data_IF_130983435485
#
_entry.id   IF_130983435485
#
_cell.length_a   1.000
_cell.length_b   1.000
_cell.length_c   1.000
_cell.angle_alpha   90.00
_cell.angle_beta   90.00
_cell.angle_gamma   90.00
#
_symmetry.space_group_name_H-M   'P 1'
#
loop_
_entity.id
_entity.type
_entity.pdbx_description
1 polymer ?
#
# COMPACT_ATOMS: atom_id res chain seq x y z
N UNK A 1 20.50 5.28 -32.62
CA UNK A 1 20.45 6.16 -32.16
C UNK A 1 19.24 6.94 -31.99
N UNK A 2 18.35 6.61 -30.87
CA UNK A 2 17.04 7.48 -30.86
C UNK A 2 17.09 8.95 -29.65
N UNK A 3 16.68 9.92 -29.79
CA UNK A 3 16.80 10.84 -29.46
C UNK A 3 15.71 10.90 -28.24
N UNK A 4 15.81 11.08 -26.95
CA UNK A 4 15.32 10.98 -25.60
C UNK A 4 14.72 12.01 -26.29
N UNK A 5 13.32 11.63 -25.35
CA UNK A 5 11.95 12.87 -25.46
C UNK A 5 12.37 13.90 -24.35
N UNK A 6 11.93 15.21 -24.50
CA UNK A 6 12.23 16.60 -23.61
C UNK A 6 11.98 16.19 -22.36
N UNK A 7 10.68 15.41 -21.95
CA UNK A 7 10.30 14.86 -20.70
C UNK A 7 11.04 14.11 -19.85
N UNK A 8 12.16 13.27 -20.44
CA UNK A 8 12.82 11.89 -20.21
C UNK A 8 13.99 13.29 -19.06
N UNK A 9 14.31 14.43 -19.81
CA UNK A 9 15.56 14.88 -19.88
C UNK A 9 15.92 15.88 -18.26
N UNK A 10 14.24 15.92 -17.51
CA UNK A 10 13.91 16.75 -16.50
C UNK A 10 14.03 15.74 -15.06
N UNK A 11 13.73 14.42 -15.45
CA UNK A 11 13.82 13.57 -14.18
C UNK A 11 14.95 13.15 -13.67
N UNK A 12 15.82 14.39 -12.81
CA UNK A 12 16.44 14.35 -11.82
C UNK A 12 16.67 13.00 -10.61
N UNK A 13 15.41 12.43 -10.78
CA UNK A 13 15.55 11.36 -9.62
C UNK A 13 15.18 9.86 -10.54
N UNK A 14 16.82 9.93 -10.83
CA UNK A 14 17.14 8.11 -10.55
C UNK A 14 18.61 8.15 -9.28
N UNK A 15 17.58 8.30 -8.31
CA UNK A 15 18.36 7.64 -6.88
C UNK A 15 18.22 6.45 -7.52
N UNK A 16 19.40 5.90 -7.80
CA UNK A 16 19.80 4.08 -7.21
C UNK A 16 19.50 3.75 -5.93
N UNK A 17 18.48 3.23 -5.66
CA UNK A 17 18.36 2.72 -4.29
C UNK A 17 18.89 1.53 -4.21
N UNK A 18 19.23 1.50 -2.34
CA UNK A 18 19.98 0.38 -1.88
C UNK A 18 19.71 -1.41 -2.54
N UNK A 19 20.30 -2.58 -3.13
CA UNK A 19 19.73 -3.62 -3.93
C UNK A 19 18.90 -3.88 -3.16
N UNK A 20 19.23 -4.04 -1.41
CA UNK A 20 18.40 -4.76 -0.26
C UNK A 20 17.15 -3.90 -0.47
N UNK A 21 17.12 -2.70 -0.60
CA UNK A 21 15.80 -2.01 -0.93
C UNK A 21 14.99 -2.32 -1.89
N UNK A 22 15.38 -2.36 -3.20
CA UNK A 22 15.14 -2.83 -4.32
C UNK A 22 14.47 -3.99 -4.28
N UNK A 23 14.74 -5.15 -3.38
CA UNK A 23 14.69 -6.30 -3.47
C UNK A 23 13.09 -6.63 -2.38
N UNK A 24 12.69 -5.89 -1.28
CA UNK A 24 11.86 -6.04 -0.86
C UNK A 24 11.04 -5.55 -0.84
N UNK A 25 9.81 -6.04 -1.04
CA UNK A 25 8.29 -6.17 -1.32
C UNK A 25 8.06 -4.41 -1.43
N UNK A 26 7.77 -3.50 -2.45
CA UNK A 26 7.09 -2.29 -2.69
C UNK A 26 5.53 -2.43 -2.80
N UNK A 27 5.27 -1.64 -1.89
CA UNK A 27 3.72 -1.24 -2.38
C UNK A 27 3.32 0.44 -2.59
N UNK A 28 2.00 0.18 -3.24
CA UNK A 28 1.35 1.18 -3.45
C UNK A 28 0.29 1.45 -2.76
N UNK A 29 -0.28 2.51 -2.13
CA UNK A 29 -1.65 2.89 -1.68
C UNK A 29 -2.02 3.92 -2.06
N UNK A 30 -3.24 3.46 -2.65
CA UNK A 30 -4.22 4.60 -2.93
C UNK A 30 -5.84 4.22 -2.48
N UNK A 31 -6.62 5.59 -2.94
CA UNK A 31 -8.19 5.08 -2.37
C UNK A 31 -8.54 6.04 -4.50
N UNK A 32 -9.87 5.40 -4.15
CA UNK A 32 -10.57 5.84 -5.36
C UNK A 32 -12.27 5.93 -5.15
N UNK A 33 -13.08 6.52 -5.97
CA UNK A 33 -14.79 6.44 -5.78
C UNK A 33 -14.98 7.76 -5.53
N UNK A 34 -16.06 7.65 -4.25
CA UNK A 34 -16.67 9.08 -4.03
C UNK A 34 -15.58 9.92 -3.20
N UNK A 35 -15.50 11.06 -3.54
CA UNK A 35 -15.11 11.88 -2.90
C UNK A 35 -15.89 12.54 -1.23
N UNK A 36 -15.04 12.06 -0.02
CA UNK A 36 -15.49 13.13 1.09
C UNK A 36 -15.18 11.67 2.19
N UNK A 37 -15.60 12.23 2.96
CA UNK A 37 -15.43 11.19 4.65
C UNK A 37 -13.70 10.81 5.05
N UNK A 38 -13.80 10.18 5.54
CA UNK A 38 -12.25 9.72 6.20
C UNK A 38 -11.40 8.65 5.36
N UNK A 39 -11.83 8.63 3.89
CA UNK A 39 -10.75 7.24 3.04
C UNK A 39 -9.47 7.82 2.83
N UNK A 40 -9.30 9.01 2.74
CA UNK A 40 -8.12 9.94 2.51
C UNK A 40 -7.17 9.70 3.63
N UNK A 41 -7.54 10.07 5.23
CA UNK A 41 -7.35 9.76 6.49
C UNK A 41 -6.55 8.50 6.30
N UNK A 42 -7.57 7.57 5.97
CA UNK A 42 -7.34 5.79 6.46
C UNK A 42 -6.09 5.54 5.38
N UNK A 43 -6.15 6.00 3.81
CA UNK A 43 -5.57 5.58 3.70
C UNK A 43 -3.71 6.56 4.01
N UNK A 44 -3.83 7.57 4.64
CA UNK A 44 -2.53 8.35 4.81
C UNK A 44 -1.89 7.19 6.16
N UNK A 45 -3.29 6.75 6.84
CA UNK A 45 -2.70 5.93 8.27
C UNK A 45 -2.22 4.42 7.28
N UNK A 46 -2.46 4.10 6.40
CA UNK A 46 -2.33 2.50 5.86
C UNK A 46 -0.92 2.84 5.17
N UNK A 47 -0.67 3.96 4.33
CA UNK A 47 0.58 4.10 4.17
C UNK A 47 1.72 3.84 5.19
N UNK A 48 1.68 5.10 6.77
CA UNK A 48 2.66 4.77 7.30
C UNK A 48 2.60 3.05 8.14
N UNK A 49 1.99 2.26 7.98
CA UNK A 49 1.85 1.40 8.42
C UNK A 49 2.58 0.35 7.25
N UNK A 50 2.52 0.88 5.94
CA UNK A 50 3.63 0.10 4.89
C UNK A 50 4.74 0.82 4.77
N UNK A 51 5.47 1.37 5.67
CA UNK A 51 6.73 2.29 5.46
C UNK A 51 7.69 1.19 6.33
N UNK A 52 8.78 0.95 5.97
CA UNK A 52 9.47 1.73 4.56
C UNK A 52 9.31 1.85 3.25
N UNK A 53 8.72 0.48 3.31
CA UNK A 53 8.61 0.06 1.57
C UNK A 53 7.36 0.65 0.62
N UNK A 54 7.33 1.93 0.85
CA UNK A 54 5.75 2.77 0.20
C UNK A 54 5.96 3.76 -0.25
N UNK A 55 5.20 4.05 -0.91
CA UNK A 55 5.00 5.37 -1.74
C UNK A 55 4.59 6.59 -0.84
N UNK A 56 4.52 6.99 0.37
CA UNK A 56 4.59 7.66 1.28
C UNK A 56 4.23 9.24 0.76
N UNK A 57 4.80 9.48 -0.36
CA UNK A 57 4.67 10.63 -1.27
C UNK A 57 4.00 10.60 -2.70
N UNK A 58 3.23 9.55 -2.59
CA UNK A 58 2.55 9.53 -3.59
C UNK A 58 1.17 10.16 -3.90
N UNK A 59 1.10 11.33 -4.66
CA UNK A 59 -0.23 12.35 -4.69
C UNK A 59 -1.38 11.60 -5.94
N UNK A 60 -2.47 11.11 -5.58
CA UNK A 60 -3.17 10.88 -6.39
C UNK A 60 -4.01 11.97 -6.76
N UNK A 61 -4.35 11.91 -8.55
CA UNK A 61 -4.90 13.36 -8.59
C UNK A 61 -6.28 11.93 -8.80
N UNK A 62 -7.54 13.01 -9.18
CA UNK A 62 -8.72 12.50 -9.72
C UNK A 62 -8.62 12.10 -10.77
N UNK A 63 -7.90 12.18 -11.14
CA UNK A 63 -8.08 11.91 -13.30
C UNK A 63 -6.69 10.24 -13.62
N UNK A 64 -6.14 10.32 -12.60
CA UNK A 64 -5.19 8.81 -12.53
C UNK A 64 -6.16 8.07 -12.42
N UNK A 65 -5.85 7.08 -13.17
CA UNK A 65 -6.62 5.30 -13.36
C UNK A 65 -5.64 4.37 -12.87
N UNK A 66 -6.46 3.21 -12.40
CA UNK A 66 -5.55 1.84 -11.93
C UNK A 66 -4.13 1.68 -12.85
N UNK A 67 -4.78 1.85 -14.12
CA UNK A 67 -4.01 1.66 -15.10
C UNK A 67 -2.22 2.58 -15.29
N UNK A 68 -2.64 3.81 -14.54
CA UNK A 68 -1.27 4.67 -14.29
C UNK A 68 -0.17 4.39 -13.04
N UNK A 69 -1.16 3.62 -12.52
CA UNK A 69 -0.14 3.07 -11.07
C UNK A 69 0.57 1.79 -11.57
N UNK A 70 -0.21 1.05 -12.45
CA UNK A 70 0.24 -0.70 -13.01
C UNK A 70 1.60 0.20 -13.41
N UNK A 71 1.22 0.84 -14.84
CA UNK A 71 2.41 1.16 -15.66
C UNK A 71 3.41 1.85 -14.86
N UNK A 72 3.75 2.48 -14.05
CA UNK A 72 4.32 3.30 -13.19
C UNK A 72 5.12 2.06 -12.39
N UNK A 73 4.34 1.32 -11.64
CA UNK A 73 4.43 0.27 -10.51
C UNK A 73 6.11 -0.92 -11.02
N UNK A 74 6.21 -1.29 -12.64
CA UNK A 74 7.21 -1.94 -13.04
C UNK A 74 8.74 -1.29 -13.02
N UNK A 75 8.45 0.54 -12.72
CA UNK A 75 9.63 1.72 -12.80
C UNK A 75 10.24 1.74 -10.98
N UNK A 76 9.08 1.66 -10.50
CA UNK A 76 9.40 1.41 -8.89
C UNK A 76 9.59 0.48 -8.41
N UNK A 77 9.89 -0.45 -8.80
CA UNK A 77 9.83 -2.09 -8.43
C UNK A 77 8.33 -2.15 -6.89
N UNK A 78 7.38 -1.88 -7.45
CA UNK A 78 6.30 -2.14 -6.90
C UNK A 78 5.29 -3.30 -7.19
N UNK A 79 5.36 -4.19 -6.21
CA UNK A 79 5.01 -5.40 -6.34
C UNK A 79 3.07 -5.28 -5.90
N UNK A 80 3.03 -4.92 -4.76
CA UNK A 80 1.75 -5.03 -4.74
C UNK A 80 1.18 -3.49 -4.57
N UNK A 81 -0.12 -3.29 -4.67
CA UNK A 81 -0.84 -2.53 -4.95
C UNK A 81 -2.41 -2.65 -3.96
N UNK A 82 -2.58 -1.38 -3.21
CA UNK A 82 -3.80 -1.26 -2.02
C UNK A 82 -4.43 -0.39 -2.24
N UNK A 83 -6.12 -0.95 -2.52
CA UNK A 83 -6.68 0.35 -3.32
C UNK A 83 -8.39 0.88 -2.19
N UNK A 84 -8.52 1.82 -1.13
CA UNK A 84 -9.75 1.75 -1.09
C UNK A 84 -10.32 2.71 -1.82
N UNK A 85 -11.49 1.57 -1.80
CA UNK A 85 -13.06 2.39 -2.91
C UNK A 85 -14.05 2.52 -1.84
N UNK A 86 -14.40 3.93 -2.18
CA UNK A 86 -15.79 3.97 -1.68
C UNK A 86 -16.42 4.05 -2.79
N UNK A 87 -17.57 3.65 -2.96
CA UNK A 87 -19.07 3.51 -3.64
C UNK A 87 -20.34 4.08 -2.47
N UNK A 88 -21.28 3.91 -3.00
CA UNK A 88 -22.70 4.53 -2.42
C UNK A 88 -23.17 3.28 -1.23
N UNK A 89 -22.62 2.23 -2.14
CA UNK A 89 -23.04 0.79 -0.90
C UNK A 89 -22.11 0.22 0.08
N UNK A 90 -20.72 1.05 -0.08
CA UNK A 90 -20.20 0.84 1.36
C UNK A 90 -18.64 1.05 0.56
N UNK A 91 -17.78 0.36 1.53
CA UNK A 91 -16.20 1.14 1.72
C UNK A 91 -15.74 -0.39 1.21
N UNK A 92 -14.58 -0.60 0.11
CA UNK A 92 -13.56 -1.74 0.23
C UNK A 92 -12.08 -1.84 -0.09
N UNK A 93 -11.39 -2.60 0.38
CA UNK A 93 -10.28 -2.80 0.49
C UNK A 93 -9.91 -3.90 -0.46
N UNK A 94 -9.37 -3.38 -1.64
CA UNK A 94 -8.98 -4.29 -2.58
C UNK A 94 -7.11 -4.58 -2.67
N UNK A 95 -6.32 -5.47 -2.62
CA UNK A 95 -5.08 -5.68 -2.72
C UNK A 95 -4.75 -6.34 -3.84
N UNK A 96 -3.57 -6.07 -4.53
CA UNK A 96 -3.71 -6.33 -6.02
C UNK A 96 -2.09 -7.30 -5.83
N UNK A 97 -1.58 -8.18 -6.32
CA UNK A 97 -0.09 -8.24 -7.04
C UNK A 97 0.10 -7.85 -8.32
N UNK A 98 1.14 -7.33 -8.61
CA UNK A 98 1.57 -6.57 -9.91
C UNK A 98 2.70 -7.42 -10.36
N UNK A 99 2.81 -6.97 -11.66
CA UNK A 99 1.89 -6.80 -13.12
C UNK A 99 0.82 -7.38 -12.78
N UNK A 100 1.25 -9.63 -12.97
CA UNK A 100 0.30 -10.16 -12.71
C UNK A 100 0.29 -11.02 -11.60
N UNK A 101 -1.50 -11.15 -11.13
CA UNK A 101 -1.52 -11.99 -10.04
C UNK A 101 -2.79 -11.35 -8.81
N UNK A 102 -2.97 -12.41 -8.26
CA UNK A 102 -4.65 -12.08 -7.91
C UNK A 102 -4.89 -11.22 -7.25
N UNK A 103 -5.96 -10.16 -6.81
CA UNK A 103 -6.81 -9.49 -6.52
C UNK A 103 -7.78 -10.14 -5.14
N UNK A 104 -7.26 -9.44 -3.87
CA UNK A 104 -8.35 -10.20 -2.57
C UNK A 104 -9.22 -8.41 -3.05
N UNK A 105 -10.34 -9.25 -2.64
CA UNK A 105 -11.18 -7.82 -2.43
C UNK A 105 -11.93 -8.08 -0.97
N UNK A 106 -11.81 -7.15 -0.08
CA UNK A 106 -12.67 -6.86 1.12
C UNK A 106 -13.29 -5.94 1.17
N UNK A 107 -14.96 -6.63 1.94
CA UNK A 107 -15.65 -5.14 2.53
C UNK A 107 -15.38 -4.95 3.71
N UNK A 108 -15.14 -3.32 3.89
CA UNK A 108 -14.80 -2.96 4.94
C UNK A 108 -15.95 -3.10 5.98
N UNK A 109 -16.42 -3.44 7.40
CA UNK A 109 -17.34 -3.35 8.31
C UNK A 109 -17.31 -2.06 9.22
N UNK A 110 -16.34 -1.79 9.34
CA UNK A 110 -15.94 -1.07 10.70
C UNK A 110 -14.39 -0.60 10.08
N UNK A 111 -14.28 0.76 10.82
CA UNK A 111 -12.82 0.93 10.67
C UNK A 111 -12.69 2.46 11.02
N UNK A 112 -11.22 2.12 12.14
CA UNK A 112 -10.95 3.96 13.06
C UNK A 112 -9.64 4.45 12.58
N UNK A 113 -10.13 5.87 12.51
CA UNK A 113 -8.45 6.22 12.10
C UNK A 113 -7.17 5.89 13.17
N UNK A 114 -5.91 6.99 12.75
CA UNK A 114 -4.91 6.26 13.90
C UNK A 114 -5.28 7.88 15.02
N UNK A 115 -6.13 8.72 14.25
CA UNK A 115 -5.71 9.88 15.21
C UNK A 115 -7.16 9.48 16.42
N UNK A 116 -7.96 9.15 16.53
CA UNK A 116 -9.29 8.58 16.96
C UNK A 116 -8.75 7.39 18.08
N UNK A 117 -7.73 6.58 17.73
CA UNK A 117 -7.04 5.89 18.46
C UNK A 117 -6.37 6.39 19.60
N UNK A 118 -5.50 7.42 19.36
CA UNK A 118 -4.25 8.36 19.87
C UNK A 118 -4.89 9.25 20.85
N UNK A 119 -6.20 9.94 20.40
CA UNK A 119 -6.84 10.64 21.46
C UNK A 119 -7.57 9.86 22.81
N UNK A 120 -8.12 8.73 22.22
CA UNK A 120 -8.93 7.70 23.24
C UNK A 120 -8.34 7.21 24.48
N UNK A 121 -6.69 6.98 24.17
CA UNK A 121 -5.67 6.52 24.92
C UNK A 121 -5.13 7.79 25.80
N UNK A 122 -5.34 7.11 27.60
CA UNK A 122 -4.85 7.88 28.49
C UNK A 122 -3.52 8.73 28.59
N UNK A 123 -2.11 8.04 28.18
CA UNK A 123 -1.06 8.69 27.79
C UNK A 123 -0.42 8.25 26.20
N UNK A 124 -0.60 9.08 25.32
CA UNK A 124 -0.51 9.23 23.61
C UNK A 124 0.85 8.66 23.90
N UNK A 125 1.24 7.92 23.23
CA UNK A 125 2.67 7.59 22.71
C UNK A 125 2.90 7.29 21.52
N UNK A 126 3.66 7.88 20.20
CA UNK A 126 3.56 7.88 18.83
C UNK A 126 4.76 7.38 18.93
N UNK A 127 5.50 6.33 18.64
CA UNK A 127 6.37 6.24 18.10
C UNK A 127 7.00 6.25 17.32
N UNK A 128 7.14 7.55 16.14
CA UNK A 128 7.90 7.80 14.72
C UNK A 128 8.50 6.68 14.24
N UNK A 129 9.60 6.41 14.99
CA UNK A 129 10.99 5.77 14.52
C UNK A 129 10.39 4.58 14.33
N UNK A 130 9.18 3.88 14.95
CA UNK A 130 9.02 2.75 15.07
C UNK A 130 8.49 2.22 13.23
N UNK A 131 8.27 3.40 12.64
CA UNK A 131 7.82 2.99 11.17
C UNK A 131 8.65 3.41 9.93
N UNK A 132 10.22 3.38 10.35
CA UNK A 132 11.40 3.36 9.58
C UNK A 132 11.50 1.95 9.32
N UNK A 133 11.63 0.95 10.20
CA UNK A 133 10.98 -0.52 10.36
C UNK A 133 10.45 -1.43 9.79
N UNK A 134 10.63 -2.25 8.40
CA UNK A 134 9.55 -3.47 8.45
C UNK A 134 8.53 -3.75 9.68
N UNK A 135 7.20 -3.59 9.07
CA UNK A 135 6.55 -4.35 10.54
C UNK A 135 6.59 -6.23 10.16
N UNK A 136 6.12 -6.53 11.86
CA UNK A 136 5.59 -7.77 12.26
C UNK A 136 4.50 -8.10 11.29
N UNK A 137 4.46 -9.44 10.86
CA UNK A 137 2.97 -10.31 10.29
C UNK A 137 3.35 -11.27 11.11
N UNK A 138 2.06 -11.76 12.28
CA UNK A 138 1.45 -12.08 12.81
C UNK A 138 0.09 -12.83 12.14
N UNK A 139 -0.27 -14.24 11.54
CA UNK A 139 -1.53 -14.33 11.03
C UNK A 139 -2.01 -15.35 12.09
N UNK A 140 -2.69 -14.79 12.93
CA UNK A 140 -3.79 -15.69 13.68
C UNK A 140 -4.77 -16.18 13.13
N UNK A 141 -5.34 -17.36 12.96
CA UNK A 141 -6.39 -18.63 13.04
C UNK A 141 -6.38 -18.45 11.08
N UNK A 142 -5.18 -18.11 10.67
CA UNK A 142 -5.10 -17.78 9.18
C UNK A 142 -4.71 -19.66 8.16
N UNK A 143 -5.15 -20.27 9.27
CA UNK A 143 -4.65 -21.93 9.16
C UNK A 143 -5.50 -23.02 8.88
N UNK A 144 -6.95 -22.23 8.21
CA UNK A 144 -7.95 -23.11 8.09
C UNK A 144 -7.49 -24.12 6.58
N UNK A 145 -9.18 -24.94 6.72
CA UNK A 145 -8.27 -26.03 4.98
C UNK A 145 -8.64 -25.16 3.88
N UNK A 146 -9.10 -23.78 3.56
CA UNK A 146 -9.71 -23.60 2.52
C UNK A 146 -8.43 -23.43 1.66
N UNK A 147 -8.54 -23.23 0.31
CA UNK A 147 -7.44 -22.66 -0.52
C UNK A 147 -7.65 -21.13 -0.54
N UNK A 148 -8.41 -20.51 -0.36
CA UNK A 148 -8.58 -19.06 -0.27
C UNK A 148 -7.97 -18.33 0.97
N UNK A 149 -8.22 -19.31 2.20
CA UNK A 149 -7.46 -18.44 3.23
C UNK A 149 -5.88 -18.95 3.27
N UNK A 150 -5.34 -20.18 2.44
CA UNK A 150 -3.80 -19.92 2.56
C UNK A 150 -3.48 -18.77 1.51
N UNK A 151 -4.57 -18.77 0.36
CA UNK A 151 -4.12 -17.26 -0.60
C UNK A 151 -3.63 -16.01 0.34
N UNK A 152 -4.92 -15.99 0.80
CA UNK A 152 -4.89 -14.57 1.92
C UNK A 152 -3.82 -14.75 2.63
N UNK A 153 -3.18 -15.67 3.36
CA UNK A 153 -2.20 -15.39 4.18
C UNK A 153 -0.98 -15.34 3.51
N UNK A 154 -0.69 -16.10 2.28
CA UNK A 154 0.57 -15.65 0.96
C UNK A 154 0.22 -15.09 0.92
N UNK A 155 -0.28 -14.12 0.23
CA UNK A 155 -0.45 -12.46 0.46
C UNK A 155 -0.08 -11.84 1.18
N UNK A 156 -0.79 -11.57 2.36
CA UNK A 156 -0.46 -10.63 3.47
C UNK A 156 1.36 -11.08 3.85
N UNK A 157 1.65 -12.55 3.92
CA UNK A 157 3.29 -12.72 4.08
C UNK A 157 3.93 -12.03 3.20
N UNK A 158 3.72 -12.26 1.74
CA UNK A 158 4.76 -11.39 0.92
C UNK A 158 4.52 -10.01 0.54
N UNK A 159 3.94 -8.92 0.95
CA UNK A 159 3.49 -7.55 1.11
C UNK A 159 4.67 -6.85 2.06
N UNK A 160 5.70 -8.23 2.68
CA UNK A 160 6.46 -7.41 3.90
C UNK A 160 7.78 -8.25 3.72
N UNK A 161 9.01 -7.92 3.80
CA UNK A 161 10.08 -8.33 3.61
C UNK A 161 10.01 -10.05 5.04
N UNK A 162 10.48 -10.73 4.16
CA UNK A 162 10.44 -12.11 5.46
C UNK A 162 11.82 -11.52 6.10
N UNK A 163 11.75 -11.76 7.49
CA UNK A 163 12.89 -11.53 8.46
C UNK A 163 13.73 -12.98 8.45
N UNK A 164 14.72 -12.76 8.62
CA UNK A 164 15.42 -13.63 8.33
C UNK A 164 16.52 -14.27 9.84
#
# INVERSE_FOLDING_TARGET
MGRKGRSVRNNKNVYTEPDEVVNAPHSFVIHKGLPGGSTLELTKDFRKVMEPFTASSLKERKKNTIKDFVAVAGVLHVSHLSIFSRTELGMYLKITRLPRGPTLTFKIHNFTLARDVVSSLRKQMVVEEAFKHSPLVILNSFSGEGLQMKMIASMFQNMFPIIH
#
